data_IF_843266458393
#
_entry.id   IF_843266458393
#
_cell.length_a   1.000
_cell.length_b   1.000
_cell.length_c   1.000
_cell.angle_alpha   90.00
_cell.angle_beta   90.00
_cell.angle_gamma   90.00
#
_symmetry.space_group_name_H-M   'P 1'
#
loop_
_entity.id
_entity.type
_entity.pdbx_description
1 polymer ?
#
# COMPACT_ATOMS: atom_id res chain seq x y z
N UNK A 1 2.41 -12.21 21.35
CA UNK A 1 2.44 -11.42 21.02
C UNK A 1 3.01 -10.84 20.35
N UNK A 2 2.64 -10.06 19.21
CA UNK A 2 3.56 -9.47 17.91
C UNK A 2 4.29 -8.49 18.44
N UNK A 3 5.33 -8.46 18.28
CA UNK A 3 6.59 -7.33 18.57
C UNK A 3 6.73 -6.33 17.53
N UNK A 4 6.62 -5.02 18.07
CA UNK A 4 6.60 -3.97 17.14
C UNK A 4 8.24 -3.45 17.86
N UNK A 5 8.41 -3.04 16.34
CA UNK A 5 10.14 -2.44 16.41
C UNK A 5 9.89 -0.68 16.25
N UNK A 6 9.94 -0.26 17.41
CA UNK A 6 9.96 1.40 17.44
C UNK A 6 10.34 2.02 16.97
N UNK A 7 10.62 3.36 16.71
CA UNK A 7 11.19 4.31 15.23
C UNK A 7 11.30 5.33 16.35
N UNK A 8 12.60 6.28 16.14
CA UNK A 8 12.67 7.57 16.88
C UNK A 8 11.64 8.04 15.86
N UNK A 9 10.26 9.33 16.65
CA UNK A 9 9.55 10.31 15.77
C UNK A 9 10.34 10.77 14.99
N UNK A 10 11.70 11.21 15.03
CA UNK A 10 12.55 11.87 13.83
C UNK A 10 12.93 11.29 12.69
N UNK A 11 13.18 10.36 12.70
CA UNK A 11 12.41 9.20 11.72
C UNK A 11 11.21 9.34 10.51
N UNK A 12 10.35 10.49 11.10
CA UNK A 12 9.09 11.01 10.04
C UNK A 12 9.55 11.54 8.63
N UNK A 13 9.19 11.13 7.63
CA UNK A 13 9.48 11.62 6.66
C UNK A 13 8.77 12.98 6.18
N UNK A 14 7.35 13.01 6.81
CA UNK A 14 6.45 13.78 6.71
C UNK A 14 6.87 15.23 7.73
N UNK A 15 6.77 16.29 7.25
CA UNK A 15 7.41 17.32 7.64
C UNK A 15 5.88 18.56 8.10
N UNK A 16 5.30 18.15 9.58
CA UNK A 16 4.14 19.56 9.90
C UNK A 16 4.78 20.32 9.39
N UNK A 17 5.46 21.59 9.43
CA UNK A 17 5.82 22.60 9.25
C UNK A 17 6.02 23.12 8.01
N UNK A 18 6.17 22.08 7.00
CA UNK A 18 5.83 22.44 5.60
C UNK A 18 4.29 22.09 5.61
N UNK A 19 3.68 21.29 5.69
CA UNK A 19 2.44 20.96 5.43
C UNK A 19 1.75 22.07 5.91
N UNK A 20 1.57 22.41 7.02
CA UNK A 20 0.63 23.57 7.37
C UNK A 20 0.76 25.12 6.79
N UNK A 21 1.89 25.28 5.45
CA UNK A 21 2.33 26.15 4.55
C UNK A 21 0.87 25.39 3.38
N UNK A 22 0.24 24.58 3.37
CA UNK A 22 0.13 24.09 2.11
C UNK A 22 -1.56 23.85 2.59
N UNK A 23 -2.24 23.85 1.27
CA UNK A 23 -3.66 23.69 1.32
C UNK A 23 -4.16 22.32 0.87
N UNK A 24 -3.75 21.74 -0.14
CA UNK A 24 -4.14 20.63 -0.55
C UNK A 24 -4.29 19.69 0.27
N UNK A 25 -4.20 19.28 1.31
CA UNK A 25 -4.07 18.48 2.25
C UNK A 25 -3.64 17.01 1.78
N UNK A 26 -2.72 17.19 1.86
CA UNK A 26 -0.95 16.18 1.22
C UNK A 26 -0.22 16.79 2.15
N UNK A 27 0.95 15.64 2.34
CA UNK A 27 1.88 15.29 2.73
C UNK A 27 2.80 15.36 1.57
N UNK A 28 4.04 16.20 2.24
CA UNK A 28 5.07 15.90 1.01
C UNK A 28 6.50 15.04 1.57
N UNK A 29 6.54 14.31 0.45
CA UNK A 29 7.92 13.45 0.91
C UNK A 29 8.92 14.36 0.16
N UNK A 30 8.94 13.56 -1.27
CA UNK A 30 9.71 14.85 -1.95
C UNK A 30 9.44 15.86 -2.98
N UNK A 31 10.17 16.77 -3.68
CA UNK A 31 9.31 17.45 -4.64
C UNK A 31 8.78 17.01 -5.57
N UNK A 32 8.01 15.84 -5.47
CA UNK A 32 7.52 15.05 -6.90
C UNK A 32 6.45 13.80 -6.09
N UNK A 33 7.05 13.47 -4.89
CA UNK A 33 5.82 12.41 -4.16
C UNK A 33 5.01 13.33 -2.76
N UNK A 34 4.14 12.89 -2.89
CA UNK A 34 3.23 13.61 -1.57
C UNK A 34 2.14 12.05 -1.02
N UNK A 35 1.67 12.00 -0.15
CA UNK A 35 0.52 11.01 0.43
C UNK A 35 -0.29 12.16 0.80
N UNK A 36 -1.70 11.32 0.93
CA UNK A 36 -2.54 11.57 1.73
C UNK A 36 -3.65 10.90 2.59
N UNK A 37 -3.43 10.63 3.82
CA UNK A 37 -3.78 9.56 4.60
C UNK A 37 -5.68 9.73 4.59
N UNK A 38 -6.20 8.32 4.42
CA UNK A 38 -7.81 8.08 3.98
C UNK A 38 -8.32 7.49 4.74
N UNK A 39 -8.69 8.35 6.23
CA UNK A 39 -8.82 7.46 7.36
C UNK A 39 -7.94 6.44 7.88
N UNK A 40 -7.44 4.87 7.26
CA UNK A 40 -6.51 4.25 7.81
C UNK A 40 -5.54 4.07 6.55
N UNK A 41 -5.62 4.19 5.51
CA UNK A 41 -4.81 3.70 4.10
C UNK A 41 -4.14 5.41 3.70
N UNK A 42 -3.50 5.18 3.48
CA UNK A 42 -2.49 6.22 2.33
C UNK A 42 -2.69 6.15 0.81
N UNK A 43 -3.08 7.35 -0.18
CA UNK A 43 -2.66 6.96 -0.92
C UNK A 43 -1.22 8.27 -1.59
N UNK A 44 -0.89 7.76 -2.40
CA UNK A 44 0.29 8.24 -3.29
C UNK A 44 -0.09 9.10 -4.12
N UNK A 45 0.05 10.41 -4.37
CA UNK A 45 0.28 11.55 -5.55
C UNK A 45 1.72 11.41 -6.05
N UNK A 46 2.18 10.73 -7.63
CA UNK A 46 3.46 11.06 -7.96
C UNK A 46 3.61 12.01 -9.21
N UNK A 47 4.18 13.29 -9.04
CA UNK A 47 4.13 13.95 -9.81
C UNK A 47 4.51 15.51 -9.15
N UNK A 48 4.94 16.49 -9.51
CA UNK A 48 5.95 17.87 -9.56
C UNK A 48 3.67 18.59 -9.27
N UNK A 49 4.35 19.25 -7.94
CA UNK A 49 3.04 20.60 -7.89
C UNK A 49 2.83 21.52 -9.48
N UNK A 50 1.64 21.39 -9.51
CA UNK A 50 1.29 22.08 -10.81
C UNK A 50 1.34 21.42 -12.13
N UNK A 51 1.70 20.27 -12.13
CA UNK A 51 1.99 18.94 -13.38
C UNK A 51 1.21 19.63 -14.50
N UNK A 52 -0.33 19.78 -13.89
CA UNK A 52 -1.36 19.71 -15.31
C UNK A 52 -1.92 18.56 -15.34
N UNK A 53 -3.13 18.50 -16.53
CA UNK A 53 -3.63 16.60 -16.92
C UNK A 53 -2.82 16.19 -17.24
N UNK A 54 -2.60 14.58 -17.06
CA UNK A 54 -1.98 13.40 -17.07
C UNK A 54 -0.38 13.59 -16.57
N UNK A 55 0.19 14.42 -16.22
CA UNK A 55 1.46 15.05 -15.35
C UNK A 55 1.60 14.55 -14.44
N UNK A 56 0.32 13.63 -13.62
CA UNK A 56 0.75 12.75 -12.24
C UNK A 56 0.83 11.65 -12.56
N UNK A 57 0.43 10.73 -11.40
CA UNK A 57 -0.05 9.26 -11.36
C UNK A 57 -1.00 9.41 -9.64
N UNK A 58 -1.79 8.44 -9.68
CA UNK A 58 -2.14 8.14 -8.61
C UNK A 58 -1.72 6.93 -8.34
N UNK A 59 -0.75 6.30 -6.77
CA UNK A 59 -0.61 5.02 -6.42
C UNK A 59 -1.98 4.50 -5.48
N UNK A 60 -2.90 3.64 -5.50
CA UNK A 60 -4.00 3.24 -4.42
C UNK A 60 -5.02 4.06 -4.45
N UNK A 61 -6.34 3.69 -4.41
CA UNK A 61 -7.27 4.43 -4.67
C UNK A 61 -8.15 4.51 -3.26
N UNK A 62 -7.68 4.43 -2.24
CA UNK A 62 -8.04 4.64 -1.03
C UNK A 62 -9.13 3.45 0.00
N UNK A 63 -9.87 4.03 0.82
CA UNK A 63 -11.22 3.49 1.01
C UNK A 63 -12.42 4.00 0.26
N UNK A 64 -13.46 2.83 0.28
CA UNK A 64 -14.95 3.67 0.26
C UNK A 64 -15.16 4.81 0.59
N UNK A 65 -16.02 5.67 -0.48
CA UNK A 65 -15.86 7.39 0.03
C UNK A 65 -14.99 8.35 0.15
N UNK A 66 -13.63 7.89 -0.26
CA UNK A 66 -12.38 8.69 -0.27
C UNK A 66 -12.30 9.58 -1.84
N UNK A 67 -13.36 9.26 -2.59
CA UNK A 67 -13.24 10.02 -3.63
C UNK A 67 -13.24 11.24 -3.99
N UNK A 68 -14.23 11.96 -3.25
CA UNK A 68 -13.80 13.68 -3.15
C UNK A 68 -12.28 14.08 -2.58
N UNK A 69 -12.05 13.30 -1.50
CA UNK A 69 -10.91 13.73 -1.00
C UNK A 69 -9.95 13.64 -1.75
N UNK A 70 -9.86 12.84 -2.54
CA UNK A 70 -8.49 11.80 -3.54
C UNK A 70 -8.99 13.24 -4.34
N UNK A 71 -9.71 13.89 -5.07
CA UNK A 71 -10.09 14.59 -6.48
C UNK A 71 -9.73 16.15 -5.54
N UNK A 72 -10.42 16.38 -4.75
CA UNK A 72 -10.01 18.02 -4.27
C UNK A 72 -8.28 17.81 -3.98
N UNK A 73 -7.57 17.05 -3.60
CA UNK A 73 -5.84 17.04 -3.15
C UNK A 73 -5.46 16.78 -4.98
N UNK A 74 -5.68 16.29 -5.37
CA UNK A 74 -5.31 16.21 -6.82
C UNK A 74 -5.47 17.46 -7.61
N UNK A 75 -6.44 18.66 -7.70
CA UNK A 75 -7.14 19.59 -8.25
C UNK A 75 -6.40 20.75 -7.71
N UNK A 76 -6.17 20.48 -5.97
CA UNK A 76 -5.20 21.84 -5.54
C UNK A 76 -3.50 21.67 -5.28
N UNK A 77 -3.45 20.18 -6.13
CA UNK A 77 -1.83 19.84 -6.01
C UNK A 77 -1.14 20.09 -7.53
N UNK A 78 -1.80 19.85 -8.49
CA UNK A 78 -1.36 19.49 -9.90
C UNK A 78 -2.14 20.52 -10.69
N UNK A 79 -3.56 20.95 -10.02
CA UNK A 79 -4.21 22.35 -11.07
C UNK A 79 -5.99 21.76 -11.29
N UNK A 80 -6.44 22.36 -11.72
CA UNK A 80 -8.36 22.70 -11.38
C UNK A 80 -9.00 21.49 -13.13
N UNK A 81 -9.34 20.30 -12.37
CA UNK A 81 -9.81 19.53 -13.33
C UNK A 81 -8.43 18.40 -13.78
N UNK A 82 -7.46 18.56 -13.09
CA UNK A 82 -6.14 17.56 -13.64
C UNK A 82 -6.42 16.54 -12.71
N UNK A 83 -5.97 15.56 -14.40
CA UNK A 83 -6.54 14.06 -14.14
C UNK A 83 -4.67 13.12 -13.84
N UNK A 84 -4.81 11.95 -13.41
CA UNK A 84 -3.73 11.34 -13.84
C UNK A 84 -3.23 10.85 -15.08
N UNK A 85 -2.03 10.64 -15.06
CA UNK A 85 -1.68 10.06 -16.58
C UNK A 85 -2.45 8.23 -16.33
N UNK A 86 -2.36 7.62 -15.38
CA UNK A 86 -3.23 6.47 -14.56
C UNK A 86 -3.29 6.32 -13.60
N UNK A 87 -3.59 5.54 -12.94
CA UNK A 87 -4.03 4.64 -11.27
C UNK A 87 -3.04 3.50 -11.46
N UNK A 88 -2.26 3.08 -10.14
CA UNK A 88 -0.86 2.26 -10.46
C UNK A 88 -1.75 1.69 -8.94
N UNK A 89 -1.52 -0.13 -8.98
CA UNK A 89 -2.23 -0.47 -7.65
C UNK A 89 -0.90 -0.90 -7.41
N UNK A 90 -0.41 -1.45 -5.63
CA UNK A 90 0.02 -2.00 -5.02
C UNK A 90 -0.45 -3.49 -4.97
N UNK A 91 -1.52 -3.58 -4.67
CA UNK A 91 -2.88 -4.73 -4.36
C UNK A 91 -4.37 -4.53 -4.81
N UNK A 92 -4.62 -5.03 -4.13
CA UNK A 92 -6.36 -4.79 -4.52
C UNK A 92 -7.47 -5.14 -3.52
N UNK A 93 -7.16 -5.28 -1.87
CA UNK A 93 -7.65 -5.08 -1.47
C UNK A 93 -8.65 -3.70 -0.86
N UNK A 94 -9.44 -3.51 -0.13
CA UNK A 94 -11.00 -2.79 -0.47
C UNK A 94 -10.19 -1.55 0.16
N UNK A 95 -9.30 -1.13 1.08
CA UNK A 95 -8.80 -0.27 1.27
C UNK A 95 -7.94 0.68 0.65
N UNK A 96 -7.47 0.02 -0.86
CA UNK A 96 -6.63 0.21 -1.97
C UNK A 96 -7.21 0.47 -2.73
N UNK A 97 -8.63 -0.42 -3.22
CA UNK A 97 -9.29 -0.04 -4.39
C UNK A 97 -11.24 0.36 -4.08
N UNK A 98 -11.03 1.14 -3.13
CA UNK A 98 -12.48 1.44 -2.16
C UNK A 98 -13.09 2.32 -2.79
N UNK A 99 -12.30 2.89 -4.19
CA UNK A 99 -13.19 4.18 -5.07
C UNK A 99 -12.49 4.05 -6.50
N UNK A 100 -11.79 2.58 -7.07
CA UNK A 100 -10.93 2.67 -7.91
C UNK A 100 -11.85 2.45 -9.24
N UNK A 101 -12.84 2.39 -9.52
CA UNK A 101 -13.81 1.72 -10.16
C UNK A 101 -14.78 3.38 -10.85
N UNK A 102 -14.81 4.39 -9.12
CA UNK A 102 -15.24 5.30 -9.79
C UNK A 102 -14.25 6.41 -10.31
N UNK A 103 -13.40 6.36 -9.82
CA UNK A 103 -12.13 7.61 -10.34
C UNK A 103 -11.44 6.94 -11.47
N UNK A 104 -11.57 5.46 -12.06
CA UNK A 104 -11.03 5.42 -13.04
C UNK A 104 -12.05 5.58 -14.45
N UNK A 105 -13.22 5.63 -14.36
CA UNK A 105 -14.47 6.04 -14.86
C UNK A 105 -14.01 7.63 -15.17
N UNK A 106 -14.60 8.59 -14.43
CA UNK A 106 -14.74 9.59 -14.40
C UNK A 106 -13.65 10.09 -14.98
N UNK A 107 -12.16 9.68 -14.49
CA UNK A 107 -10.96 10.48 -15.43
C UNK A 107 -10.50 9.69 -16.62
N UNK A 108 -11.51 8.73 -16.80
CA UNK A 108 -11.05 7.76 -18.13
C UNK A 108 -9.21 7.31 -18.33
N UNK A 109 -9.00 6.94 -17.43
CA UNK A 109 -7.47 6.91 -17.33
C UNK A 109 -7.05 4.43 -17.02
N UNK A 110 -5.96 4.49 -17.78
CA UNK A 110 -5.60 3.07 -17.35
C UNK A 110 -5.15 2.81 -15.88
N UNK A 111 -5.31 1.27 -15.15
CA UNK A 111 -4.92 0.77 -14.65
C UNK A 111 -3.92 0.22 -14.66
N UNK A 112 -2.96 0.05 -13.30
CA UNK A 112 -1.67 -0.59 -13.65
C UNK A 112 -1.65 -1.61 -12.51
N UNK A 113 -1.87 -2.95 -12.52
CA UNK A 113 -1.78 -3.74 -11.30
C UNK A 113 -0.52 -4.95 -11.71
N UNK A 114 -0.67 -5.83 -11.36
CA UNK A 114 0.56 -6.91 -11.41
C UNK A 114 -0.62 -8.27 -11.58
N UNK A 115 -0.13 -8.82 -13.15
CA UNK A 115 -0.94 -10.07 -13.38
C UNK A 115 -1.84 -10.98 -12.51
N UNK A 116 -1.34 -11.26 -11.65
CA UNK A 116 -1.89 -11.82 -10.23
C UNK A 116 -2.90 -11.39 -9.21
N UNK A 117 -3.43 -9.82 -9.87
CA UNK A 117 -4.16 -9.45 -9.20
C UNK A 117 -5.32 -9.13 -10.07
N UNK A 118 -4.93 -9.44 -11.29
CA UNK A 118 -6.09 -9.11 -12.45
C UNK A 118 -7.77 -10.40 -11.84
N UNK A 119 -7.57 -10.93 -11.46
CA UNK A 119 -8.91 -11.71 -10.79
C UNK A 119 -9.80 -11.10 -10.04
N UNK A 120 -9.23 -10.21 -8.96
CA UNK A 120 -9.40 -9.78 -7.54
C UNK A 120 -10.59 -7.90 -9.00
N UNK A 121 -9.58 -7.84 -10.08
CA UNK A 121 -10.15 -6.66 -10.41
C UNK A 121 -10.70 -6.46 -11.87
N UNK A 122 -11.00 -7.63 -12.54
CA UNK A 122 -11.91 -8.14 -13.54
C UNK A 122 -13.20 -8.72 -12.94
N UNK A 123 -13.80 -8.78 -11.93
CA UNK A 123 -14.78 -9.42 -10.98
C UNK A 123 -14.73 -11.03 -11.09
N UNK A 124 -13.57 -11.48 -11.85
CA UNK A 124 -13.95 -13.16 -11.67
C UNK A 124 -13.27 -13.54 -10.54
N UNK A 125 -13.12 -13.30 -9.38
CA UNK A 125 -12.44 -13.91 -8.12
C UNK A 125 -12.56 -12.73 -6.69
N UNK A 126 -12.99 -13.34 -5.36
CA UNK A 126 -12.78 -12.90 -4.04
C UNK A 126 -11.57 -12.99 -3.74
N UNK A 127 -10.71 -11.86 -2.49
CA UNK A 127 -9.72 -12.12 -2.00
C UNK A 127 -10.37 -13.61 -0.66
N UNK A 128 -9.41 -13.85 0.12
CA UNK A 128 -10.16 -14.65 0.89
C UNK A 128 -10.80 -14.10 2.17
N UNK A 129 -11.16 -15.12 2.79
CA UNK A 129 -11.83 -14.67 3.95
C UNK A 129 -10.88 -14.08 5.21
N UNK A 130 -10.52 -13.03 5.88
CA UNK A 130 -9.60 -12.29 6.65
C UNK A 130 -9.61 -13.65 7.97
N UNK A 131 -8.27 -13.55 8.35
CA UNK A 131 -8.46 -14.42 9.76
C UNK A 131 -8.38 -13.32 11.07
N UNK A 132 -9.51 -13.16 11.48
CA UNK A 132 -9.73 -12.73 12.87
C UNK A 132 -8.95 -12.85 14.03
N UNK A 133 -8.50 -14.17 14.18
CA UNK A 133 -8.10 -14.77 15.60
C UNK A 133 -6.40 -14.23 15.62
N UNK A 134 -5.95 -13.17 14.82
CA UNK A 134 -5.06 -12.86 14.30
C UNK A 134 -4.83 -11.74 15.08
N UNK A 135 -3.37 -11.00 15.75
CA UNK A 135 -2.99 -9.66 15.99
C UNK A 135 -3.37 -9.14 16.99
N UNK A 136 -4.68 -10.09 17.40
CA UNK A 136 -5.54 -9.82 18.93
C UNK A 136 -6.04 -7.83 19.19
N UNK A 137 -6.03 -7.27 17.95
CA UNK A 137 -6.40 -5.55 18.18
C UNK A 137 -8.19 -5.49 17.56
N UNK A 138 -8.68 -4.86 17.53
CA UNK A 138 -10.06 -4.16 17.62
C UNK A 138 -10.38 -4.33 15.83
N UNK A 139 -9.52 -3.64 14.84
CA UNK A 139 -9.60 -4.08 13.81
C UNK A 139 -9.16 -5.55 13.21
N UNK A 140 -8.83 -6.37 13.79
CA UNK A 140 -8.31 -8.04 13.64
C UNK A 140 -9.69 -8.32 13.75
N UNK A 141 -10.16 -8.44 14.90
CA UNK A 141 -11.39 -8.95 15.12
C UNK A 141 -12.37 -8.72 14.50
N UNK A 142 -12.83 -7.28 13.56
CA UNK A 142 -13.58 -6.81 13.09
C UNK A 142 -13.18 -7.16 11.47
N UNK A 143 -12.21 -7.74 11.25
CA UNK A 143 -11.96 -7.76 9.83
C UNK A 143 -12.65 -8.70 8.98
N UNK A 144 -13.77 -9.59 9.36
CA UNK A 144 -14.87 -10.68 9.10
C UNK A 144 -15.92 -9.75 8.96
N UNK A 145 -15.95 -8.13 8.45
CA UNK A 145 -16.76 -7.74 7.97
C UNK A 145 -16.30 -6.82 7.44
N UNK A 146 -14.94 -6.86 6.87
CA UNK A 146 -14.28 -5.99 5.37
C UNK A 146 -14.62 -6.88 4.09
N UNK A 147 -14.89 -5.80 3.59
CA UNK A 147 -15.31 -6.62 2.14
C UNK A 147 -14.61 -7.40 1.00
N UNK A 148 -14.47 -8.37 0.61
CA UNK A 148 -13.48 -9.16 0.42
C UNK A 148 -14.23 -9.41 -1.55
N UNK A 149 -15.03 -8.72 -1.81
CA UNK A 149 -15.67 -8.61 -3.08
C UNK A 149 -14.85 -7.93 -4.31
N UNK A 150 -14.61 -8.77 -5.50
CA UNK A 150 -13.87 -7.65 -6.64
C UNK A 150 -14.72 -7.12 -6.66
N UNK A 151 -13.59 -5.96 -7.51
CA UNK A 151 -13.96 -4.60 -8.14
C UNK A 151 -13.64 -5.53 -10.07
N UNK A 152 -14.15 -4.33 -10.51
CA UNK A 152 -14.42 -4.81 -12.51
C UNK A 152 -13.93 -3.38 -13.10
N UNK A 153 -12.50 -3.18 -13.25
CA UNK A 153 -11.98 -2.13 -14.17
C UNK A 153 -11.62 -3.01 -15.18
N UNK A 154 -11.73 -3.99 -15.38
CA UNK A 154 -11.17 -5.37 -16.88
C UNK A 154 -11.63 -4.20 -18.18
N UNK A 155 -12.19 -3.11 -18.42
CA UNK A 155 -11.56 -2.32 -19.59
C UNK A 155 -10.92 -1.01 -19.53
N UNK A 156 -10.33 -0.98 -18.67
CA UNK A 156 -8.94 0.18 -18.46
C UNK A 156 -7.89 -0.74 -17.49
N UNK A 157 -7.57 -2.23 -17.11
CA UNK A 157 -6.58 -2.86 -16.55
C UNK A 157 -5.62 -3.27 -17.47
N UNK A 158 -4.46 -2.74 -16.50
CA UNK A 158 -3.40 -3.26 -17.98
C UNK A 158 -2.40 -4.01 -16.44
N UNK A 159 -1.92 -5.31 -17.37
CA UNK A 159 -0.65 -5.24 -16.18
C UNK A 159 0.66 -5.01 -16.62
N UNK A 160 1.63 -4.85 -15.29
CA UNK A 160 2.44 -4.20 -15.19
C UNK A 160 3.49 -5.06 -15.92
N UNK A 161 4.53 -4.12 -17.14
CA UNK A 161 5.53 -5.31 -17.93
C UNK A 161 6.10 -6.06 -16.91
N UNK A 162 6.77 -7.04 -17.83
CA UNK A 162 7.35 -7.92 -17.05
C UNK A 162 8.96 -7.44 -17.14
N UNK A 163 9.24 -6.27 -17.36
CA UNK A 163 10.79 -5.79 -17.63
C UNK A 163 10.82 -4.64 -16.34
N UNK A 164 9.55 -4.95 -15.13
CA UNK A 164 9.95 -3.90 -13.92
C UNK A 164 9.77 -2.77 -14.70
N UNK A 165 9.30 -2.03 -15.30
CA UNK A 165 8.93 -0.88 -16.10
C UNK A 165 7.27 -0.63 -15.13
N UNK A 166 7.30 0.96 -14.74
CA UNK A 166 6.20 1.20 -14.55
C UNK A 166 5.44 2.10 -15.78
N UNK A 167 5.06 2.25 -16.50
CA UNK A 167 4.86 3.02 -18.04
C UNK A 167 4.51 4.58 -17.55
N UNK A 168 3.54 4.76 -16.55
CA UNK A 168 3.04 6.30 -16.58
C UNK A 168 4.36 6.86 -15.24
N UNK A 169 5.38 6.37 -15.01
CA UNK A 169 6.54 6.83 -13.53
C UNK A 169 7.69 6.70 -14.12
N UNK A 170 8.26 7.84 -15.13
CA UNK A 170 9.54 6.98 -15.56
C UNK A 170 10.60 7.63 -14.21
N UNK A 171 11.52 6.13 -14.20
CA UNK A 171 12.19 6.11 -13.05
C UNK A 171 12.05 5.48 -11.82
N UNK A 172 10.65 5.11 -12.01
CA UNK A 172 10.55 4.22 -10.78
C UNK A 172 10.26 2.47 -11.28
N UNK A 173 10.40 1.62 -10.94
CA UNK A 173 10.45 0.25 -11.18
C UNK A 173 9.52 -0.86 -10.05
N UNK A 174 8.19 -1.20 -10.46
CA UNK A 174 8.12 -2.40 -9.52
C UNK A 174 8.82 -3.27 -9.43
N UNK A 175 8.19 -4.17 -7.84
CA UNK A 175 8.73 -5.29 -7.47
C UNK A 175 8.06 -6.13 -7.01
N UNK A 176 7.92 -7.51 -7.41
CA UNK A 176 7.02 -8.21 -6.50
C UNK A 176 7.47 -8.80 -5.64
N UNK A 177 6.17 -8.24 -4.69
CA UNK A 177 6.77 -8.48 -3.17
C UNK A 177 5.73 -9.24 -2.71
N UNK A 178 5.35 -10.24 -2.75
CA UNK A 178 4.05 -11.09 -2.16
C UNK A 178 4.04 -11.83 -1.13
N UNK A 179 2.59 -11.82 -0.34
CA UNK A 179 2.92 -12.48 0.67
C UNK A 179 1.48 -12.24 1.32
N UNK A 180 1.58 -10.82 1.35
CA UNK A 180 0.18 -10.21 2.12
C UNK A 180 -0.77 -10.05 0.79
N UNK A 181 -0.89 -10.13 -0.69
CA UNK A 181 -1.68 -10.41 -1.18
C UNK A 181 -0.46 -11.17 -2.62
N UNK A 182 -1.45 -12.10 -3.03
CA UNK A 182 -0.64 -12.90 -4.33
C UNK A 182 0.19 -12.01 -5.24
N UNK A 183 -0.18 -11.12 -5.97
CA UNK A 183 0.22 -9.62 -7.30
C UNK A 183 0.35 -9.05 -6.20
N UNK A 184 0.84 -8.90 -4.91
CA UNK A 184 1.58 -7.48 -4.25
C UNK A 184 2.33 -6.98 -5.08
N UNK A 185 2.81 -5.39 -5.16
CA UNK A 185 3.74 -4.58 -5.75
C UNK A 185 4.17 -3.65 -4.79
N UNK A 186 5.31 -3.43 -4.83
CA UNK A 186 6.13 -1.76 -4.28
C UNK A 186 6.74 -1.50 -5.13
N UNK A 187 6.93 -0.23 -5.01
CA UNK A 187 7.44 0.78 -6.34
C UNK A 187 8.43 1.40 -5.44
N UNK A 188 9.91 1.04 -6.71
CA UNK A 188 11.10 1.61 -6.06
C UNK A 188 11.95 2.24 -6.70
N UNK A 189 12.09 3.47 -6.32
CA UNK A 189 12.90 4.81 -7.58
C UNK A 189 14.46 4.72 -6.47
N UNK A 190 15.27 4.62 -7.45
CA UNK A 190 16.98 4.26 -7.55
C UNK A 190 17.20 5.88 -6.72
N UNK A 191 17.39 6.51 -8.03
CA UNK A 191 17.76 7.97 -7.79
C UNK A 191 17.73 8.33 -6.72
N UNK A 192 16.76 8.80 -5.57
CA UNK A 192 16.80 9.25 -4.49
C UNK A 192 16.41 8.09 -3.21
N UNK A 193 16.39 6.55 -3.49
CA UNK A 193 16.09 5.69 -2.60
C UNK A 193 14.71 5.48 -2.71
N UNK A 194 13.64 6.48 -3.12
CA UNK A 194 11.84 6.38 -2.43
C UNK A 194 11.41 4.82 -2.78
N UNK A 195 10.89 4.49 -1.92
CA UNK A 195 10.07 3.28 -1.55
C UNK A 195 8.77 3.62 -1.30
N UNK A 196 7.58 2.78 -2.53
CA UNK A 196 6.67 2.85 -1.79
C UNK A 196 6.15 1.65 -1.57
N UNK A 197 5.94 1.14 -0.84
CA UNK A 197 5.77 -0.09 0.08
C UNK A 197 4.42 -1.28 -0.26
N UNK A 198 3.18 -0.54 -0.29
CA UNK A 198 1.86 -0.95 0.21
C UNK A 198 1.90 -1.68 1.35
N UNK A 199 1.40 -2.59 1.27
CA UNK A 199 1.48 -3.50 2.63
C UNK A 199 2.32 -4.73 2.37
N UNK A 200 3.55 -4.67 1.82
CA UNK A 200 4.70 -5.88 2.34
C UNK A 200 5.33 -5.35 3.90
N UNK A 201 5.35 -4.37 4.00
CA UNK A 201 5.11 -3.88 5.65
C UNK A 201 4.56 -2.80 6.13
N UNK A 202 4.31 -2.47 7.30
CA UNK A 202 3.37 -0.74 7.81
C UNK A 202 4.10 -0.40 8.89
N UNK A 203 3.97 0.56 8.77
CA UNK A 203 4.48 1.86 9.75
C UNK A 203 3.79 2.01 11.10
N UNK A 204 2.32 1.07 11.41
CA UNK A 204 1.58 1.06 12.12
C UNK A 204 1.21 0.27 12.86
N UNK A 205 0.82 -0.49 13.51
CA UNK A 205 -0.10 -1.91 14.19
C UNK A 205 -1.31 -1.49 13.94
N UNK A 206 -1.79 -1.84 12.54
CA UNK A 206 -2.53 -2.05 11.80
C UNK A 206 -4.13 -3.01 12.47
N UNK A 207 -3.74 -3.77 13.50
CA UNK A 207 -4.59 -4.36 14.07
C UNK A 207 -5.08 -3.52 14.95
N UNK A 208 -4.73 -2.92 15.92
CA UNK A 208 -4.89 -1.44 17.45
C UNK A 208 -5.68 -0.53 16.32
N UNK A 209 -7.19 0.00 16.49
CA UNK A 209 -7.06 1.19 16.10
C UNK A 209 -6.64 2.09 17.17
N UNK A 210 -6.41 2.24 18.27
CA UNK A 210 -5.56 3.09 18.86
C UNK A 210 -4.15 3.27 17.94
N UNK A 211 -3.41 2.64 17.55
CA UNK A 211 -2.14 2.53 17.05
C UNK A 211 -2.93 3.62 15.71
N UNK A 212 -3.90 3.03 14.63
CA UNK A 212 -4.34 3.40 13.97
C UNK A 212 -4.30 5.03 13.99
N UNK A 213 -4.49 5.28 15.15
CA UNK A 213 -5.31 6.79 15.28
C UNK A 213 -4.67 7.78 15.71
N UNK A 214 -3.47 7.16 16.43
CA UNK A 214 -2.09 7.73 17.19
C UNK A 214 -1.14 7.90 16.50
N UNK A 215 -1.04 6.87 15.81
CA UNK A 215 0.24 7.01 14.33
C UNK A 215 1.62 7.24 14.79
N UNK A 216 2.56 6.64 16.07
CA UNK A 216 3.32 6.63 16.70
C UNK A 216 4.17 6.06 15.58
N UNK A 217 5.67 6.18 15.44
CA UNK A 217 6.33 5.91 14.26
C UNK A 217 6.79 4.29 14.78
N UNK A 218 6.48 3.45 14.02
CA UNK A 218 6.90 1.59 14.38
C UNK A 218 6.85 0.84 13.10
N UNK A 219 8.24 -0.42 12.90
CA UNK A 219 7.67 -1.10 11.97
C UNK A 219 6.97 -2.10 12.26
N UNK A 220 5.97 -2.42 11.55
CA UNK A 220 5.39 -3.65 11.43
C UNK A 220 5.68 -5.09 10.20
N UNK A 221 5.28 -6.32 10.12
CA UNK A 221 4.93 -6.55 9.10
C UNK A 221 3.88 -6.35 8.81
N UNK A 222 3.64 -7.18 7.39
CA UNK A 222 2.41 -7.25 7.04
C UNK A 222 0.89 -6.72 8.02
N UNK A 223 -0.10 -6.44 7.39
CA UNK A 223 -1.40 -6.38 8.17
C UNK A 223 -1.96 -7.42 8.15
N UNK A 224 -1.93 -8.53 9.88
CA UNK A 224 -1.85 -9.81 9.62
C UNK A 224 -3.17 -10.41 9.24
N UNK A 225 -4.26 -9.89 9.68
CA UNK A 225 -5.47 -10.24 9.65
C UNK A 225 -6.07 -10.89 7.86
N UNK A 226 -5.10 -9.99 6.68
CA UNK A 226 -5.14 -10.23 5.18
C UNK A 226 -4.10 -11.07 4.78
N UNK A 227 -3.20 -11.16 5.95
CA UNK A 227 -1.80 -12.04 4.67
C UNK A 227 -2.13 -13.11 4.74
N UNK A 228 -1.68 -13.64 3.46
CA UNK A 228 -1.95 -15.11 3.34
C UNK A 228 -0.93 -16.12 2.87
N UNK A 229 0.46 -15.33 2.43
CA UNK A 229 1.64 -16.10 2.71
C UNK A 229 2.53 -15.68 3.35
N UNK A 230 3.30 -15.98 4.57
CA UNK A 230 4.24 -15.67 5.79
C UNK A 230 5.38 -15.62 5.00
N UNK A 231 6.06 -16.91 3.77
CA UNK A 231 6.87 -17.40 3.99
C UNK A 231 7.54 -16.42 2.60
N UNK A 232 6.20 -16.11 1.95
CA UNK A 232 6.67 -15.14 0.51
C UNK A 232 6.79 -13.71 1.58
N UNK A 233 5.72 -13.32 2.69
CA UNK A 233 5.95 -12.23 2.89
C UNK A 233 7.42 -11.78 3.48
N UNK A 234 8.21 -12.92 4.06
CA UNK A 234 9.27 -12.80 4.87
C UNK A 234 10.47 -12.79 3.93
N UNK A 235 10.22 -13.42 2.33
CA UNK A 235 11.08 -13.08 1.32
C UNK A 235 11.11 -11.52 0.69
N UNK A 236 9.39 -11.05 0.60
CA UNK A 236 9.67 -9.68 0.15
C UNK A 236 9.91 -8.47 1.13
N UNK A 237 10.36 -8.90 2.30
CA UNK A 237 10.80 -7.83 3.38
C UNK A 237 12.27 -7.55 2.96
N UNK A 238 12.77 -9.13 3.11
CA UNK A 238 13.62 -8.71 2.91
C UNK A 238 14.60 -8.22 2.04
N UNK A 239 13.96 -8.59 0.55
CA UNK A 239 14.26 -8.25 -0.74
C UNK A 239 14.12 -6.38 -0.63
N UNK A 240 13.27 -5.81 0.08
CA UNK A 240 13.04 -4.41 0.12
C UNK A 240 13.70 -4.06 1.30
N UNK A 241 14.29 -4.33 2.19
CA UNK A 241 15.55 -3.95 3.14
C UNK A 241 16.79 -3.92 2.58
N UNK A 242 17.26 -4.96 1.44
CA UNK A 242 18.41 -5.31 0.75
C UNK A 242 18.58 -3.88 0.13
N UNK A 243 17.23 -3.21 -0.95
CA UNK A 243 17.53 -2.03 -1.28
C UNK A 243 18.42 -0.59 -0.57
N UNK A 244 17.95 -0.52 0.90
CA UNK A 244 18.38 0.01 1.60
C UNK A 244 18.07 1.74 1.36
N UNK A 245 16.40 1.44 1.60
CA UNK A 245 15.92 2.77 1.04
C UNK A 245 15.52 3.44 1.63
N UNK A 246 16.31 5.06 1.15
CA UNK A 246 16.23 6.38 2.22
C UNK A 246 14.65 7.18 3.05
N UNK A 247 13.74 6.36 2.13
CA UNK A 247 12.41 6.94 2.18
C UNK A 247 11.47 5.59 1.80
N UNK A 248 10.49 5.40 3.17
CA UNK A 248 9.38 4.85 2.68
C UNK A 248 8.06 5.15 2.94
N UNK A 249 7.42 4.82 2.11
CA UNK A 249 5.86 5.19 2.38
C UNK A 249 5.23 3.82 1.95
N UNK A 250 4.11 3.56 3.03
CA UNK A 250 3.42 2.51 2.80
C UNK A 250 2.27 2.66 3.29
N UNK A 251 1.10 1.55 2.83
CA UNK A 251 0.06 1.80 2.54
C UNK A 251 -0.87 2.18 3.83
N UNK A 252 -0.11 1.72 5.28
CA UNK A 252 -0.75 2.41 6.68
C UNK A 252 0.62 2.77 7.61
N UNK A 253 -0.17 3.92 8.42
CA UNK A 253 1.10 4.23 8.98
C UNK A 253 1.55 5.48 8.16
N UNK A 254 2.82 6.26 9.24
CA UNK A 254 3.37 7.66 8.41
C UNK A 254 4.49 7.04 7.78
N UNK A 255 4.63 8.19 6.84
CA UNK A 255 6.00 7.71 5.89
C UNK A 255 6.98 7.97 6.85
N UNK A 256 8.09 7.10 6.69
CA UNK A 256 9.62 6.91 7.77
C UNK A 256 10.98 7.13 6.32
N UNK A 257 11.82 7.60 7.08
CA UNK A 257 13.44 8.27 6.53
C UNK A 257 14.17 7.95 7.49
N UNK A 258 15.61 7.82 6.77
CA UNK A 258 16.65 7.70 7.26
C UNK A 258 17.44 6.47 7.80
N UNK A 259 18.19 6.65 8.98
CA UNK A 259 19.44 5.45 9.44
C UNK A 259 18.40 4.71 9.87
N UNK A 260 17.40 5.48 11.31
CA UNK A 260 16.77 4.69 12.31
C UNK A 260 15.55 3.80 11.68
N UNK A 261 14.96 4.77 10.63
CA UNK A 261 14.24 3.67 9.67
C UNK A 261 14.56 2.44 9.23
N UNK A 262 16.18 2.52 8.55
CA UNK A 262 16.85 1.14 7.85
C UNK A 262 17.26 0.08 8.93
N UNK A 263 17.91 0.52 9.89
CA UNK A 263 17.89 -0.30 11.50
C UNK A 263 17.08 -0.76 11.52
N UNK A 264 15.60 -0.02 11.65
CA UNK A 264 14.48 -0.79 12.24
C UNK A 264 13.91 -1.77 10.99
N UNK A 265 14.48 -1.68 9.86
CA UNK A 265 13.76 -2.56 8.58
C UNK A 265 14.39 -3.67 8.50
N UNK A 266 15.98 -3.87 8.41
CA UNK A 266 16.88 -4.53 8.81
C UNK A 266 16.50 -5.77 10.25
N UNK A 267 16.43 -5.19 11.19
CA UNK A 267 15.55 -5.75 12.15
C UNK A 267 14.17 -6.73 12.38
N UNK A 268 13.43 -5.98 11.12
CA UNK A 268 11.89 -6.94 10.97
C UNK A 268 12.51 -8.00 9.71
N UNK A 269 12.99 -7.80 8.94
CA UNK A 269 13.84 -8.50 7.87
C UNK A 269 14.47 -9.77 8.81
N UNK A 270 15.54 -9.83 9.20
CA UNK A 270 16.17 -10.35 10.10
C UNK A 270 15.53 -11.70 11.29
N UNK A 271 14.79 -10.55 12.05
CA UNK A 271 13.53 -11.07 13.21
C UNK A 271 12.31 -11.57 12.66
N UNK A 272 12.20 -11.62 11.17
CA UNK A 272 10.65 -11.32 10.98
C UNK A 272 9.74 -12.30 11.36
N UNK A 273 10.13 -13.73 11.68
CA UNK A 273 9.56 -14.82 12.46
C UNK A 273 8.97 -14.56 13.64
N UNK A 274 9.40 -13.82 14.11
CA UNK A 274 9.52 -14.03 16.09
C UNK A 274 8.27 -12.32 16.04
N UNK A 275 9.03 -11.29 14.98
CA UNK A 275 8.40 -9.86 15.21
C UNK A 275 6.80 -9.88 14.38
N UNK A 276 7.14 -10.00 13.07
CA UNK A 276 5.70 -10.30 12.66
C UNK A 276 4.76 -11.50 12.51
N UNK A 277 5.32 -12.65 12.18
CA UNK A 277 4.41 -13.47 12.10
C UNK A 277 3.77 -14.07 13.39
N UNK A 278 2.32 -14.74 13.19
CA UNK A 278 1.43 -14.52 14.66
C UNK A 278 1.98 -16.07 15.22
N UNK A 279 1.74 -15.91 16.19
CA UNK A 279 2.03 -17.58 17.37
C UNK A 279 1.18 -18.72 16.43
N UNK A 280 -0.12 -18.79 15.95
CA UNK A 280 -1.27 -19.43 15.10
C UNK A 280 -2.01 -18.44 14.33
N UNK A 281 -3.07 -19.27 13.67
CA UNK A 281 -4.14 -18.68 12.60
C UNK A 281 -4.01 -19.41 10.68
N UNK A 282 -4.89 -19.14 10.94
CA UNK A 282 -5.16 -19.92 9.33
C UNK A 282 -4.62 -20.45 8.22
N UNK A 283 -3.52 -18.82 8.27
CA UNK A 283 -2.51 -18.74 6.97
C UNK A 283 -1.33 -18.86 7.11
N UNK A 284 -1.21 -18.88 8.62
CA UNK A 284 0.48 -19.74 9.23
C UNK A 284 0.31 -20.82 9.17
N UNK A 285 -0.79 -21.51 8.94
CA UNK A 285 -0.83 -23.23 9.28
C UNK A 285 -1.00 -23.67 7.79
N UNK A 286 -1.56 -22.63 6.53
CA UNK A 286 -2.29 -23.20 5.89
C UNK A 286 -1.82 -21.96 4.32
N UNK A 287 -0.78 -21.61 4.13
CA UNK A 287 -0.82 -20.30 3.30
C UNK A 287 -1.39 -20.48 2.08
N UNK A 288 -2.22 -19.32 1.77
CA UNK A 288 -2.38 -19.56 0.13
C UNK A 288 -2.03 -19.10 -1.07
N UNK A 289 -1.82 -19.57 -2.16
CA UNK A 289 -0.58 -19.19 -3.15
C UNK A 289 -1.81 -19.32 -4.37
N UNK A 290 -1.63 -18.23 -5.57
CA UNK A 290 -1.72 -18.07 -6.74
C UNK A 290 -1.66 -19.61 -7.60
N UNK A 291 -0.74 -19.66 -7.57
CA UNK A 291 0.03 -21.16 -8.12
C UNK A 291 -0.86 -22.18 -8.24
N UNK A 292 -1.16 -22.43 -6.80
CA UNK A 292 -2.20 -23.68 -7.04
C UNK A 292 -4.11 -23.14 -7.00
N UNK A 293 -4.12 -22.15 -7.41
CA UNK A 293 -5.39 -21.30 -7.28
C UNK A 293 -5.44 -20.94 -5.84
N UNK A 294 -5.60 -21.42 -5.10
CA UNK A 294 -6.28 -21.06 -3.57
C UNK A 294 -6.65 -20.21 -3.03
N UNK A 295 -5.03 -18.84 -3.52
CA UNK A 295 -5.93 -17.50 -3.31
C UNK A 295 -6.71 -16.94 -3.60
N UNK A 296 -7.58 -17.52 -4.29
CA UNK A 296 -8.88 -17.08 -5.51
C UNK A 296 -9.89 -17.72 -4.98
N UNK A 297 -10.48 -16.85 -4.12
CA UNK A 297 -12.00 -17.00 -3.82
C UNK A 297 -13.12 -16.80 -4.62
N UNK A 298 -13.99 -17.83 -4.63
CA UNK A 298 -15.21 -17.55 -5.79
C UNK A 298 -15.61 -16.58 -5.19
N UNK A 299 -16.05 -15.45 -6.47
CA UNK A 299 -16.73 -14.05 -6.76
C UNK A 299 -17.79 -14.55 -5.46
N UNK A 300 -17.94 -13.31 -4.95
CA UNK A 300 -19.27 -13.16 -3.61
C UNK A 300 -20.11 -11.86 -4.14
#
# INVERSE_FOLDING_TARGET
MVQQIPVDPKARADDPARDAERDDSTHEITGDVAYRRLVLVNAVFVGAPGAGDRGWVLVDAGVMGAKSAIKAAAEKRFGAGARPAAIVLTHGHFDHVGVLEDLAEEWDVPVYAHALERPYLDGSASYPAPDPSVGGGLLGRLSPLFPTKPVDVSRRLQDLPGDGAVPPMAGWRWIHTPGHAPGHVSLWRESDRTLIVGDAFVTTAQESAYAVAVQEPELHGPPMYLTIDWGAARHSVRALAALEPERVITGHGRPLQGQEMRRALHALAEDFERVAVPDHGRYVEAPLRAADGSAYAPPK
#
